data_IF_166493327760
#
_entry.id   IF_166493327760
#
_cell.length_a   1.000
_cell.length_b   1.000
_cell.length_c   1.000
_cell.angle_alpha   90.00
_cell.angle_beta   90.00
_cell.angle_gamma   90.00
#
_symmetry.space_group_name_H-M   'P 1'
#
loop_
_entity.id
_entity.type
_entity.pdbx_description
1 polymer ?
#
# COMPACT_ATOMS: atom_id res chain seq x y z
N UNK A 1 15.47 -1.67 2.51
CA UNK A 1 15.00 -1.23 3.66
C UNK A 1 16.26 -1.39 4.98
N UNK A 2 16.76 -0.50 5.75
CA UNK A 2 18.10 -0.16 6.26
C UNK A 2 17.23 -0.12 7.49
N UNK A 3 17.97 -0.82 8.21
CA UNK A 3 17.34 -1.21 10.30
C UNK A 3 18.55 -0.09 10.33
N UNK A 4 18.23 0.10 12.27
CA UNK A 4 19.03 0.83 12.89
C UNK A 4 20.41 0.82 13.18
N UNK A 5 20.32 -0.90 13.04
CA UNK A 5 21.53 -1.77 13.43
C UNK A 5 22.60 -1.58 11.86
N UNK A 6 22.23 -0.79 11.03
CA UNK A 6 22.98 -0.36 9.80
C UNK A 6 22.95 -1.85 8.79
N UNK A 7 21.81 -2.78 9.17
CA UNK A 7 21.67 -3.86 8.22
C UNK A 7 20.61 -3.76 7.55
N UNK A 8 20.78 -4.32 5.80
CA UNK A 8 19.75 -4.02 5.02
C UNK A 8 19.93 -5.08 3.89
N UNK A 9 18.61 -5.54 3.58
CA UNK A 9 17.83 -6.44 3.10
C UNK A 9 17.75 -6.05 1.66
N UNK A 10 17.40 -7.27 0.43
CA UNK A 10 16.74 -6.98 -1.06
C UNK A 10 15.18 -7.42 -0.39
N UNK A 11 14.02 -6.73 -0.68
CA UNK A 11 12.90 -7.25 -0.40
C UNK A 11 11.88 -7.20 -1.84
N UNK A 12 11.02 -7.52 -1.66
CA UNK A 12 9.75 -7.84 -2.75
C UNK A 12 9.30 -6.78 -1.86
N UNK A 13 8.01 -6.92 -0.67
CA UNK A 13 7.98 -5.89 -0.09
C UNK A 13 8.38 -5.36 0.90
N UNK A 14 7.86 -4.49 1.77
CA UNK A 14 8.29 -4.18 3.07
C UNK A 14 7.45 -3.22 3.82
N UNK A 15 7.13 -2.98 5.27
CA UNK A 15 6.52 -2.34 5.70
C UNK A 15 7.55 -2.07 7.37
N UNK A 16 7.24 -0.83 7.61
CA UNK A 16 7.62 -0.20 9.10
C UNK A 16 6.28 0.20 9.89
N UNK A 17 7.16 0.97 11.12
CA UNK A 17 5.98 1.41 11.86
C UNK A 17 4.92 0.97 13.02
N UNK A 18 4.01 1.34 13.45
CA UNK A 18 3.40 0.93 14.08
C UNK A 18 2.52 -0.39 13.30
N UNK A 19 1.25 0.24 12.22
CA UNK A 19 0.89 -1.24 11.63
C UNK A 19 1.89 -1.95 10.84
N UNK A 20 2.72 -2.37 11.02
CA UNK A 20 3.74 -3.61 10.13
C UNK A 20 3.39 -4.48 10.19
N UNK A 21 2.77 -5.13 11.09
CA UNK A 21 2.46 -6.87 11.39
C UNK A 21 1.47 -6.92 9.94
N UNK A 22 0.14 -6.44 10.08
CA UNK A 22 -0.79 -6.24 9.30
C UNK A 22 -0.17 -6.13 7.84
N UNK A 23 0.60 -5.03 8.00
CA UNK A 23 0.73 -4.18 6.43
C UNK A 23 1.56 -5.35 5.77
N UNK A 24 2.73 -6.41 6.53
CA UNK A 24 3.25 -7.66 6.08
C UNK A 24 2.01 -8.78 5.66
N UNK A 25 1.45 -8.94 6.77
CA UNK A 25 0.64 -10.08 6.46
C UNK A 25 -0.51 -10.32 4.86
N UNK A 26 -0.76 -8.70 4.54
CA UNK A 26 -1.70 -8.80 3.85
C UNK A 26 -0.44 -8.46 2.65
N UNK A 27 1.01 -8.00 2.48
CA UNK A 27 2.07 -8.06 1.17
C UNK A 27 2.02 -9.46 0.90
N UNK A 28 2.30 -10.18 1.94
CA UNK A 28 2.75 -11.95 1.88
C UNK A 28 1.07 -12.40 0.89
N UNK A 29 0.16 -11.93 1.17
CA UNK A 29 -1.21 -12.50 0.31
C UNK A 29 -0.91 -11.96 -1.36
N UNK A 30 0.02 -11.31 -1.82
CA UNK A 30 -0.20 -10.92 -3.04
C UNK A 30 1.18 -11.24 -4.20
N UNK A 31 0.90 -11.44 -5.26
CA UNK A 31 2.17 -11.96 -5.98
C UNK A 31 2.66 -10.59 -6.69
N UNK A 32 3.70 -10.24 -5.91
CA UNK A 32 4.27 -8.87 -5.78
C UNK A 32 5.06 -8.92 -7.34
N UNK A 33 5.73 -9.92 -7.71
CA UNK A 33 6.34 -10.36 -9.17
C UNK A 33 5.52 -10.05 -10.22
N UNK A 34 4.82 -10.56 -10.62
CA UNK A 34 3.76 -9.84 -11.07
C UNK A 34 2.91 -9.16 -11.73
N UNK A 35 2.79 -8.00 -10.58
CA UNK A 35 1.87 -6.63 -10.43
C UNK A 35 2.15 -5.72 -11.48
N UNK A 36 1.63 -5.16 -12.14
CA UNK A 36 1.66 -4.07 -12.44
C UNK A 36 1.90 -2.45 -11.95
N UNK A 37 2.36 -1.30 -11.64
CA UNK A 37 2.58 -0.71 -10.96
C UNK A 37 1.56 0.05 -10.86
N UNK A 38 0.43 0.18 -11.43
CA UNK A 38 -1.05 0.76 -11.24
C UNK A 38 -1.66 0.00 -10.40
N UNK A 39 -1.77 -0.99 -10.51
CA UNK A 39 -2.18 -2.42 -9.57
C UNK A 39 -1.41 -2.52 -8.32
N UNK A 40 -0.30 -2.13 -8.13
CA UNK A 40 0.65 -2.31 -6.91
C UNK A 40 0.33 -0.66 -5.86
N UNK A 41 -0.26 -0.04 -6.75
CA UNK A 41 -1.01 1.44 -6.13
C UNK A 41 -1.70 1.39 -5.53
N UNK A 42 -2.91 0.59 -6.23
CA UNK A 42 -4.19 0.09 -5.49
C UNK A 42 -4.00 -0.53 -4.77
N UNK A 43 -3.31 -1.95 -4.27
CA UNK A 43 -3.05 -2.60 -3.59
C UNK A 43 -2.39 -1.85 -2.35
N UNK A 44 -1.25 -1.42 -2.39
CA UNK A 44 -0.75 -0.30 -1.34
C UNK A 44 -1.46 0.80 -0.52
N UNK A 45 -2.70 1.53 -1.49
CA UNK A 45 -3.66 1.92 -0.54
C UNK A 45 -4.53 0.78 0.30
N UNK A 46 -4.94 -0.19 0.07
CA UNK A 46 -5.84 -1.04 0.65
C UNK A 46 -4.84 -1.50 2.01
N UNK A 47 -3.70 -1.59 1.93
CA UNK A 47 -3.09 -2.21 2.94
C UNK A 47 -2.94 -1.23 3.85
N UNK A 48 -2.44 0.19 3.81
CA UNK A 48 -2.20 1.19 4.58
C UNK A 48 -3.66 1.52 5.34
N UNK A 49 -4.69 1.43 4.76
CA UNK A 49 -6.00 1.37 5.34
C UNK A 49 -6.44 0.73 6.34
N UNK A 50 -6.21 -0.92 6.16
CA UNK A 50 -6.16 -1.76 6.60
C UNK A 50 -5.17 -1.67 7.93
N UNK A 51 -4.12 -1.43 7.73
CA UNK A 51 -3.25 -0.84 8.64
C UNK A 51 -3.53 0.15 9.72
N UNK A 52 -4.33 0.88 9.05
CA UNK A 52 -4.62 2.40 10.11
C UNK A 52 -6.48 1.89 10.72
N UNK A 53 -6.58 0.60 10.76
CA UNK A 53 -7.77 0.11 11.23
C UNK A 53 -7.63 0.07 12.67
N UNK A 54 -6.53 0.12 13.63
CA UNK A 54 -5.94 0.08 14.67
C UNK A 54 -5.78 1.74 15.69
N UNK A 55 -5.88 2.95 14.55
CA UNK A 55 -5.67 4.02 14.62
C UNK A 55 -7.26 4.84 14.15
N UNK A 56 -8.17 4.39 13.65
CA UNK A 56 -9.63 4.46 13.36
C UNK A 56 -10.10 5.78 13.98
N UNK A 57 -9.48 6.56 14.98
CA UNK A 57 -10.37 7.32 15.43
C UNK A 57 -9.41 8.72 15.37
N UNK A 58 -8.22 8.90 14.58
CA UNK A 58 -7.36 10.03 13.72
C UNK A 58 -7.42 9.71 12.86
N UNK A 59 -7.68 11.06 11.97
CA UNK A 59 -8.30 10.85 10.32
C UNK A 59 -6.01 11.08 9.85
N UNK A 60 -6.26 10.34 8.56
CA UNK A 60 -4.65 10.49 8.27
C UNK A 60 -4.79 10.78 6.72
N UNK A 61 -3.62 11.47 5.95
CA UNK A 61 -3.40 11.66 4.80
C UNK A 61 -2.39 10.47 4.20
N UNK A 62 -3.11 9.50 3.33
CA UNK A 62 -2.17 9.14 1.83
C UNK A 62 -1.27 9.56 1.61
N UNK A 63 -0.09 9.72 1.58
CA UNK A 63 0.97 9.75 0.70
C UNK A 63 1.12 8.77 -0.43
N UNK A 64 1.27 8.77 -1.41
CA UNK A 64 1.59 7.54 -2.70
C UNK A 64 3.28 8.39 -3.75
N UNK A 65 4.45 7.81 -4.03
CA UNK A 65 5.08 7.78 -4.97
C UNK A 65 5.62 6.33 -5.46
N UNK A 66 5.87 6.08 -6.77
CA UNK A 66 6.36 4.96 -7.35
C UNK A 66 7.25 5.58 -7.95
N UNK A 67 7.70 4.66 -8.65
CA UNK A 67 9.14 4.32 -9.87
C UNK A 67 8.45 2.97 -10.34
N UNK A 68 8.44 2.94 -11.55
CA UNK A 68 8.81 2.06 -12.89
C UNK A 68 9.05 2.04 -14.13
N UNK A 69 9.72 1.50 -14.90
CA UNK A 69 10.44 1.37 -16.36
C UNK A 69 8.49 1.92 -17.50
N UNK A 70 7.52 1.37 -16.86
CA UNK A 70 6.10 1.85 -18.07
C UNK A 70 5.78 2.95 -17.88
N UNK A 71 5.25 3.63 -16.66
CA UNK A 71 4.94 4.39 -15.83
C UNK A 71 5.27 5.93 -15.93
N UNK A 72 6.62 5.28 -14.99
CA UNK A 72 7.53 7.08 -14.94
C UNK A 72 8.64 7.41 -15.90
N UNK A 73 9.17 5.81 -16.73
CA UNK A 73 10.38 5.67 -17.64
C UNK A 73 11.64 5.33 -16.84
N UNK A 74 11.65 5.23 -15.68
CA UNK A 74 12.16 4.85 -14.73
C UNK A 74 12.76 6.29 -13.93
N UNK A 75 11.63 7.39 -13.35
CA UNK A 75 12.11 8.07 -12.85
C UNK A 75 10.96 8.41 -11.26
N UNK A 76 11.59 8.42 -10.51
CA UNK A 76 10.93 8.97 -8.86
C UNK A 76 9.56 9.70 -9.32
N UNK A 77 8.36 9.49 -9.20
CA UNK A 77 7.26 10.31 -8.82
C UNK A 77 6.55 10.46 -8.38
N UNK A 78 5.64 11.41 -7.62
CA UNK A 78 4.52 11.31 -7.02
C UNK A 78 3.47 10.86 -7.65
N UNK A 79 2.76 10.09 -6.80
CA UNK A 79 1.38 9.02 -7.99
C UNK A 79 0.25 10.33 -8.65
N UNK A 80 -0.02 10.42 -9.63
CA UNK A 80 -1.04 11.46 -10.30
C UNK A 80 -2.34 11.44 -9.52
N UNK A 81 -2.52 12.42 -9.32
CA UNK A 81 -4.36 13.09 -8.35
C UNK A 81 -5.35 11.70 -8.54
N UNK A 82 -5.80 11.89 -9.71
CA UNK A 82 -6.41 10.64 -10.76
C UNK A 82 -6.11 9.32 -10.22
N UNK A 83 -4.56 8.99 -10.45
CA UNK A 83 -4.68 7.61 -9.77
C UNK A 83 -4.81 7.83 -8.35
N UNK A 84 -4.13 8.42 -7.49
CA UNK A 84 -4.20 8.27 -6.13
C UNK A 84 -5.66 8.46 -5.66
N UNK A 85 -6.28 9.37 -6.17
CA UNK A 85 -8.17 9.38 -6.17
C UNK A 85 -8.40 7.78 -6.07
N UNK A 86 -8.45 7.01 -7.33
CA UNK A 86 -8.92 5.67 -7.68
C UNK A 86 -8.52 4.63 -6.73
N UNK A 87 -7.37 4.45 -6.16
CA UNK A 87 -6.40 3.95 -5.58
C UNK A 87 -7.41 4.38 -3.68
N UNK A 88 -7.66 5.13 -3.03
CA UNK A 88 -8.19 5.68 -1.86
C UNK A 88 -9.45 5.04 -2.38
N UNK A 89 -10.28 5.12 -3.62
CA UNK A 89 -11.67 4.78 -3.51
C UNK A 89 -11.74 3.12 -3.51
N UNK A 90 -10.54 2.36 -3.96
CA UNK A 90 -10.78 1.35 -4.31
C UNK A 90 -9.87 0.40 -2.91
N UNK A 91 -9.81 1.30 -2.05
CA UNK A 91 -9.18 0.84 -0.86
C UNK A 91 -10.31 0.85 0.14
N UNK A 92 -11.45 1.86 0.25
CA UNK A 92 -12.33 1.95 0.64
C UNK A 92 -13.33 0.89 0.80
N UNK A 93 -13.79 1.13 -0.96
CA UNK A 93 -14.57 0.00 -1.16
C UNK A 93 -14.55 -1.94 -0.80
N UNK A 94 -13.00 -1.82 -0.87
CA UNK A 94 -12.67 -3.19 -0.78
C UNK A 94 -12.85 -3.51 1.25
N UNK A 95 -13.10 -2.40 1.71
CA UNK A 95 -12.78 -2.63 2.83
C UNK A 95 -14.50 -2.37 3.64
N UNK A 96 -15.19 -1.46 2.92
CA UNK A 96 -16.84 -2.12 3.06
C UNK A 96 -17.49 -2.82 2.63
N UNK A 97 -16.76 -3.33 1.62
CA UNK A 97 -17.77 -4.75 0.81
C UNK A 97 -17.46 -5.96 1.95
N UNK A 98 -16.39 -5.89 2.51
CA UNK A 98 -16.03 -6.60 3.87
C UNK A 98 -17.13 -7.21 4.87
N UNK A 99 -17.90 -5.95 4.97
CA UNK A 99 -18.86 -6.02 6.01
C UNK A 99 -20.77 -6.28 5.68
N UNK A 100 -20.48 -6.10 4.56
CA UNK A 100 -22.15 -6.41 4.20
C UNK A 100 -22.36 -8.04 3.55
N UNK A 101 -21.12 -9.23 4.25
CA UNK A 101 -20.97 -10.12 3.98
C UNK A 101 -21.18 -11.24 5.31
N UNK A 102 -21.49 -10.71 6.22
CA UNK A 102 -21.94 -11.20 7.84
C UNK A 102 -23.55 -10.70 8.45
N UNK A 103 -24.01 -11.13 7.28
CA UNK A 103 -25.37 -11.44 7.66
C UNK A 103 -26.26 -12.90 7.05
#
# INVERSE_FOLDING_TARGET
MIEPSGTSWGYHGAATGKGRQVAKSELEKLDLGSLDARQAVKEAAKIIYLAHEDSKDKDFELEMTWVSQSATGGKHEFVPADLLQEAKQYAIDELSGGDDMEE
#
